data_IF_983634262959
#
_entry.id   IF_983634262959
#
_cell.length_a   1.000
_cell.length_b   1.000
_cell.length_c   1.000
_cell.angle_alpha   90.00
_cell.angle_beta   90.00
_cell.angle_gamma   90.00
#
_symmetry.space_group_name_H-M   'P 1'
#
loop_
_entity.id
_entity.type
_entity.pdbx_description
1 polymer ?
#
# COMPACT_ATOMS: atom_id res chain seq x y z
N UNK A 1 0.80 -9.90 17.07
CA UNK A 1 -0.26 -10.26 16.39
C UNK A 1 0.36 -10.19 14.93
N UNK A 2 -0.06 -10.93 13.40
CA UNK A 2 0.43 -10.97 12.50
C UNK A 2 -0.35 -9.73 11.92
N UNK A 3 0.83 -9.60 10.97
CA UNK A 3 0.51 -8.20 9.82
C UNK A 3 -0.13 -8.53 8.81
N UNK A 4 -1.24 -7.57 8.40
CA UNK A 4 -2.13 -8.18 7.04
C UNK A 4 -1.70 -6.62 5.88
N UNK A 5 -1.26 -7.35 5.21
CA UNK A 5 -1.16 -6.16 3.75
C UNK A 5 -1.64 -6.71 2.55
N UNK A 6 -2.03 -5.20 1.74
CA UNK A 6 -2.54 -5.46 0.74
C UNK A 6 -1.57 -5.10 -0.31
N UNK A 7 -1.08 -5.72 -1.70
CA UNK A 7 -0.33 -4.86 -2.99
C UNK A 7 -1.68 -5.35 -4.02
N UNK A 8 -1.69 -3.87 -3.80
CA UNK A 8 -2.32 -3.61 -5.56
C UNK A 8 -1.11 -3.08 -6.70
N UNK A 9 -1.19 -4.03 -7.32
CA UNK A 9 -0.19 -3.86 -8.74
C UNK A 9 -0.50 -4.55 -9.69
N UNK A 10 -0.59 -4.27 -10.87
CA UNK A 10 -0.79 -5.25 -12.19
C UNK A 10 0.47 -6.36 -12.59
N UNK A 11 1.44 -6.47 -11.69
CA UNK A 11 2.53 -7.18 -12.28
C UNK A 11 2.44 -8.76 -11.26
N UNK A 12 2.62 -9.36 -11.87
CA UNK A 12 2.51 -10.94 -10.91
C UNK A 12 4.15 -11.02 -10.52
N UNK A 13 5.00 -10.62 -11.06
CA UNK A 13 6.06 -10.68 -10.58
C UNK A 13 6.59 -9.40 -9.16
N UNK A 14 5.98 -8.32 -9.35
CA UNK A 14 6.26 -7.36 -8.26
C UNK A 14 5.47 -8.28 -6.81
N UNK A 15 4.39 -8.82 -7.19
CA UNK A 15 3.38 -9.74 -6.17
C UNK A 15 4.40 -11.14 -5.43
N UNK A 16 5.40 -11.25 -5.99
CA UNK A 16 6.08 -12.51 -5.81
C UNK A 16 7.21 -11.72 -4.97
N UNK A 17 7.52 -10.52 -5.28
CA UNK A 17 8.90 -9.89 -4.62
C UNK A 17 8.44 -9.73 -3.00
N UNK A 18 6.76 -8.86 -3.23
CA UNK A 18 6.64 -8.54 -1.77
C UNK A 18 6.35 -9.70 -0.94
N UNK A 19 5.95 -10.98 -1.63
CA UNK A 19 6.08 -11.97 -0.93
C UNK A 19 7.19 -12.58 -0.41
N UNK A 20 8.35 -12.61 -1.04
CA UNK A 20 9.41 -13.00 -0.26
C UNK A 20 10.06 -12.01 0.59
N UNK A 21 9.38 -10.72 0.48
CA UNK A 21 10.36 -9.68 1.45
C UNK A 21 9.23 -9.78 3.19
N UNK A 22 8.28 -10.40 2.67
CA UNK A 22 6.92 -10.15 3.77
C UNK A 22 6.77 -11.41 4.89
N UNK A 23 7.74 -12.47 3.67
CA UNK A 23 7.03 -13.82 4.52
C UNK A 23 8.74 -14.30 5.42
N UNK A 24 9.69 -13.51 5.57
CA UNK A 24 10.99 -13.62 6.14
C UNK A 24 10.51 -12.52 6.98
N UNK A 25 11.53 -13.45 8.47
CA UNK A 25 12.34 -12.54 9.18
C UNK A 25 11.50 -11.46 10.43
N UNK A 26 11.28 -10.76 10.76
CA UNK A 26 10.62 -10.35 11.93
C UNK A 26 9.03 -10.34 11.09
N UNK A 27 8.67 -10.20 10.00
CA UNK A 27 7.63 -10.19 8.93
C UNK A 27 6.90 -11.54 8.75
N UNK A 28 7.46 -12.75 9.50
CA UNK A 28 7.10 -13.88 9.24
C UNK A 28 5.84 -14.20 9.32
N UNK A 29 4.65 -15.24 8.91
CA UNK A 29 3.72 -15.20 9.62
C UNK A 29 2.50 -13.88 8.97
N UNK A 30 3.16 -12.81 8.30
CA UNK A 30 2.27 -11.96 7.72
C UNK A 30 1.11 -12.44 6.64
N UNK A 31 -0.28 -11.38 6.74
CA UNK A 31 -0.86 -12.18 5.18
C UNK A 31 -1.15 -11.75 4.39
N UNK A 32 -0.71 -11.36 2.99
CA UNK A 32 -0.40 -10.59 1.63
C UNK A 32 -1.71 -11.04 1.05
N UNK A 33 -2.67 -9.93 0.94
CA UNK A 33 -3.40 -9.89 -0.49
C UNK A 33 -3.06 -9.10 -1.23
N UNK A 34 -3.71 -9.75 -2.52
CA UNK A 34 -2.74 -9.18 -3.65
C UNK A 34 -3.91 -8.70 -4.32
N UNK A 35 -3.99 -7.51 -5.41
CA UNK A 35 -4.73 -6.99 -6.45
C UNK A 35 -4.36 -7.26 -7.63
N UNK A 36 -4.52 -6.96 -8.94
CA UNK A 36 -4.08 -6.63 -10.37
C UNK A 36 -4.62 -5.18 -10.88
N UNK A 37 -5.46 -4.99 -9.82
CA UNK A 37 -5.72 -3.20 -10.57
C UNK A 37 -6.68 -2.90 -9.37
N UNK A 38 -6.42 -1.27 -9.52
CA UNK A 38 -7.76 -0.46 -8.48
C UNK A 38 -9.09 -0.56 -7.78
N UNK A 39 -9.64 -1.61 -8.89
CA UNK A 39 -11.24 -1.93 -8.51
C UNK A 39 -11.35 -3.02 -7.54
N UNK A 40 -10.29 -4.00 -7.73
CA UNK A 40 -10.01 -5.80 -7.33
C UNK A 40 -9.33 -5.15 -5.64
N UNK A 41 -8.45 -4.03 -5.80
CA UNK A 41 -7.79 -3.30 -4.95
C UNK A 41 -8.87 -2.77 -3.64
N UNK A 42 -9.53 -1.91 -4.67
CA UNK A 42 -10.98 -0.89 -3.89
C UNK A 42 -11.36 -2.29 -3.22
N UNK A 43 -12.01 -3.09 -3.72
CA UNK A 43 -12.64 -4.06 -2.93
C UNK A 43 -11.78 -4.67 -1.72
N UNK A 44 -10.49 -5.12 -1.78
CA UNK A 44 -10.15 -6.03 -0.75
C UNK A 44 -9.89 -5.03 0.53
N UNK A 45 -9.91 -3.27 -0.18
CA UNK A 45 -9.58 -2.42 1.15
C UNK A 45 -10.94 -2.27 1.49
N UNK A 46 -11.89 -2.12 1.40
CA UNK A 46 -13.24 -2.22 1.80
C UNK A 46 -13.42 -3.55 2.91
N UNK A 47 -13.02 -4.99 2.10
CA UNK A 47 -13.26 -5.66 2.75
C UNK A 47 -12.57 -6.57 4.27
N UNK A 48 -11.12 -5.85 4.48
CA UNK A 48 -10.35 -5.63 5.04
C UNK A 48 -10.07 -4.62 5.86
N UNK A 49 -11.19 -3.99 7.23
CA UNK A 49 -10.76 -3.01 7.99
C UNK A 49 -9.27 -3.37 9.25
N UNK A 50 -9.01 -4.59 9.06
CA UNK A 50 -7.72 -5.18 10.05
C UNK A 50 -6.38 -4.53 8.89
N UNK A 51 -6.36 -4.36 7.40
CA UNK A 51 -5.13 -4.27 7.03
C UNK A 51 -4.27 -3.32 7.97
N UNK A 52 -2.45 -3.66 7.97
CA UNK A 52 -1.88 -2.93 8.51
C UNK A 52 -1.18 -1.72 7.72
N UNK A 53 -1.15 -1.89 6.35
CA UNK A 53 -0.50 -1.29 5.49
C UNK A 53 -0.97 -1.65 3.98
N UNK A 54 -0.63 -0.75 3.10
CA UNK A 54 -1.39 -1.07 1.45
C UNK A 54 -0.41 -0.28 1.00
N UNK A 55 0.19 -1.42 -0.42
CA UNK A 55 1.11 -1.25 -1.43
C UNK A 55 0.06 -0.88 -2.18
N UNK A 56 0.51 0.65 -3.24
CA UNK A 56 -0.78 1.09 -4.65
C UNK A 56 -0.05 1.61 -5.59
N UNK A 57 -0.12 0.92 -6.87
CA UNK A 57 0.76 1.19 -7.97
C UNK A 57 -0.06 2.30 -8.45
N UNK A 58 0.70 3.13 -8.61
CA UNK A 58 0.06 4.12 -9.55
C UNK A 58 -0.53 4.62 -10.60
N UNK A 59 0.03 3.56 -11.52
CA UNK A 59 -0.36 3.15 -12.79
C UNK A 59 -0.85 1.47 -13.43
N UNK A 60 -2.21 1.56 -13.20
CA UNK A 60 -2.98 0.23 -13.39
C UNK A 60 -4.02 0.88 -14.10
N UNK A 61 -4.41 -0.83 -15.07
CA UNK A 61 -5.63 -0.61 -16.19
C UNK A 61 -6.65 -0.43 -15.09
N UNK A 62 -7.77 -0.08 -15.28
CA UNK A 62 -9.04 0.26 -15.15
C UNK A 62 -9.52 1.50 -13.82
N UNK A 63 -8.57 0.94 -12.99
CA UNK A 63 -8.69 2.39 -11.69
C UNK A 63 -7.17 2.18 -11.18
N UNK A 64 -6.28 3.91 -11.34
CA UNK A 64 -5.34 3.79 -11.15
C UNK A 64 -5.02 4.07 -9.51
N UNK A 65 -4.06 4.37 -9.18
CA UNK A 65 -4.03 4.57 -7.98
C UNK A 65 -4.17 5.60 -6.95
N UNK A 66 -4.27 7.19 -8.00
CA UNK A 66 -5.00 7.83 -7.84
C UNK A 66 -6.57 8.39 -7.53
N UNK A 67 -6.94 7.28 -8.55
CA UNK A 67 -8.17 7.39 -8.57
C UNK A 67 -8.81 6.45 -7.34
N UNK A 68 -8.02 5.47 -6.89
CA UNK A 68 -8.54 4.68 -5.64
C UNK A 68 -8.46 5.69 -4.76
N UNK A 69 -7.33 6.55 -4.80
CA UNK A 69 -7.13 7.34 -3.51
C UNK A 69 -8.30 8.26 -3.26
N UNK A 70 -8.59 8.81 -4.17
CA UNK A 70 -10.34 9.70 -4.37
C UNK A 70 -11.07 9.46 -3.97
N UNK A 71 -11.37 7.81 -4.30
CA UNK A 71 -12.80 7.00 -4.33
C UNK A 71 -12.42 6.89 -2.67
N UNK A 72 -11.76 6.25 -2.40
CA UNK A 72 -11.44 6.11 -0.82
C UNK A 72 -11.80 6.85 0.05
N UNK A 73 -11.17 8.53 -0.52
CA UNK A 73 -11.71 9.91 0.62
C UNK A 73 -13.00 9.99 0.37
N UNK A 74 -13.44 9.57 -0.84
CA UNK A 74 -14.98 9.92 -1.07
C UNK A 74 -15.91 9.31 -0.05
N UNK A 75 -15.18 8.36 0.04
CA UNK A 75 -16.41 7.20 0.73
C UNK A 75 -15.99 7.14 2.13
N UNK A 76 -15.27 8.16 2.47
CA UNK A 76 -14.48 7.73 3.98
C UNK A 76 -14.07 6.91 4.51
N UNK A 77 -13.68 5.99 3.86
CA UNK A 77 -13.37 4.43 3.88
C UNK A 77 -11.76 4.10 4.33
N UNK A 78 -12.00 3.36 5.59
CA UNK A 78 -10.86 2.65 6.42
C UNK A 78 -9.49 3.96 6.33
N UNK A 79 -9.58 5.03 6.48
CA UNK A 79 -8.58 6.10 7.03
C UNK A 79 -7.79 5.83 7.45
N UNK A 80 -7.88 5.53 8.83
CA UNK A 80 -6.97 4.80 9.41
C UNK A 80 -5.54 3.63 9.17
N UNK A 81 -5.86 3.32 7.44
CA UNK A 81 -5.24 2.39 6.88
C UNK A 81 -4.24 2.86 6.06
N UNK A 82 -2.95 3.07 6.50
CA UNK A 82 -1.66 3.76 5.81
C UNK A 82 -1.56 3.18 3.99
N UNK A 83 -1.76 4.41 3.26
CA UNK A 83 -1.46 3.32 1.67
C UNK A 83 -0.35 4.36 1.60
N UNK A 84 0.96 3.41 0.80
CA UNK A 84 1.99 3.63 0.40
C UNK A 84 1.51 3.82 -1.19
N UNK A 85 1.93 4.89 -2.31
CA UNK A 85 1.94 4.89 -3.09
C UNK A 85 3.59 4.56 -3.91
N UNK A 86 3.08 3.66 -5.41
CA UNK A 86 4.31 3.26 -5.45
C UNK A 86 4.63 3.16 -7.33
N UNK A 87 5.36 3.88 -7.92
CA UNK A 87 5.35 3.83 -9.02
C UNK A 87 6.84 4.17 -9.39
N UNK A 88 7.60 3.85 -10.53
CA UNK A 88 8.29 4.07 -11.88
C UNK A 88 8.92 5.67 -11.78
N UNK A 89 8.09 5.99 -11.84
CA UNK A 89 8.14 7.83 -12.23
C UNK A 89 7.17 8.61 -11.26
N UNK A 90 7.82 9.65 -10.72
CA UNK A 90 7.44 10.79 -10.11
C UNK A 90 8.30 11.99 -10.02
N UNK A 91 7.85 12.67 -10.15
CA UNK A 91 8.15 14.10 -10.07
C UNK A 91 7.51 14.79 -8.73
N UNK A 92 7.99 15.98 -8.41
CA UNK A 92 7.52 16.67 -7.33
C UNK A 92 5.89 17.11 -7.31
N UNK A 93 5.38 17.34 -8.41
CA UNK A 93 4.23 17.35 -8.34
C UNK A 93 3.38 16.12 -8.52
N UNK A 94 3.93 15.04 -9.17
CA UNK A 94 3.43 13.68 -8.76
C UNK A 94 3.41 13.35 -7.04
N UNK A 95 4.12 13.39 -6.38
CA UNK A 95 3.95 13.08 -5.34
C UNK A 95 2.97 14.26 -4.21
N UNK A 96 2.78 15.52 -4.60
CA UNK A 96 2.45 16.46 -3.86
C UNK A 96 0.38 15.86 -4.23
N UNK A 97 0.53 15.74 -5.17
CA UNK A 97 -1.08 14.90 -5.76
C UNK A 97 -1.05 14.44 -4.93
N UNK A 98 -0.66 12.73 -4.64
CA UNK A 98 -0.53 11.42 -3.88
C UNK A 98 -0.69 11.89 -2.87
N UNK A 99 -0.13 12.84 -2.51
CA UNK A 99 -0.15 13.02 -1.09
C UNK A 99 -1.61 14.21 -0.42
N UNK A 100 -2.03 14.84 -1.56
CA UNK A 100 -3.04 15.75 -1.66
C UNK A 100 -4.23 14.56 -1.10
N UNK A 101 -4.08 13.17 -2.01
CA UNK A 101 -5.19 12.41 -2.27
C UNK A 101 -5.43 11.94 -1.08
N UNK A 102 -4.28 11.81 -0.16
CA UNK A 102 -4.69 11.09 0.84
C UNK A 102 -2.90 9.84 1.24
N UNK A 103 -2.19 9.78 0.28
CA UNK A 103 -1.13 8.75 0.19
C UNK A 103 -0.25 9.38 1.91
N UNK A 104 -0.02 8.32 2.36
CA UNK A 104 0.62 8.33 3.60
C UNK A 104 2.15 8.62 3.55
N UNK A 105 2.44 7.60 2.47
CA UNK A 105 3.88 7.62 1.84
C UNK A 105 4.07 7.32 0.56
N UNK A 106 5.54 7.56 -0.17
CA UNK A 106 5.82 7.57 -1.68
C UNK A 106 6.96 6.56 -1.69
N UNK A 107 7.10 5.26 -2.83
CA UNK A 107 7.94 4.53 -2.95
C UNK A 107 8.67 4.75 -4.66
N UNK A 108 9.54 5.11 -5.18
CA UNK A 108 10.13 4.93 -5.86
C UNK A 108 10.31 3.43 -6.75
N UNK A 109 9.77 2.94 -7.85
CA UNK A 109 10.45 1.81 -8.22
C UNK A 109 11.92 2.54 -9.00
N UNK A 110 12.58 1.36 -9.29
CA UNK A 110 13.03 0.02 -8.65
C UNK A 110 13.08 0.45 -6.64
N UNK A 111 12.87 -0.53 -5.92
CA UNK A 111 13.16 -0.34 -4.61
C UNK A 111 13.90 -1.86 -4.44
N UNK A 112 14.76 -1.87 -2.93
CA UNK A 112 15.24 -2.57 -2.35
C UNK A 112 14.09 -3.37 -1.45
N UNK A 113 14.52 -4.36 -0.82
CA UNK A 113 13.98 -5.54 0.56
C UNK A 113 13.95 -4.17 1.78
N UNK A 114 15.35 -3.17 1.90
CA UNK A 114 15.19 -2.61 3.18
C UNK A 114 14.35 -1.40 2.79
N UNK A 115 13.96 -1.33 1.78
CA UNK A 115 13.17 0.20 1.55
C UNK A 115 11.35 -0.14 2.12
N UNK A 116 11.53 -1.56 1.83
CA UNK A 116 10.21 -2.15 2.29
C UNK A 116 9.83 -2.36 3.78
N UNK A 117 11.20 -2.81 4.24
CA UNK A 117 11.09 -3.18 5.70
C UNK A 117 10.91 -2.03 6.41
N UNK A 118 12.03 -1.15 5.83
CA UNK A 118 11.65 0.47 6.62
C UNK A 118 10.25 1.39 6.84
N UNK A 119 9.94 1.39 5.16
CA UNK A 119 8.13 1.86 5.37
C UNK A 119 7.37 0.86 6.11
N UNK A 120 7.12 -0.45 6.24
CA UNK A 120 6.96 -1.30 6.96
C UNK A 120 7.60 -1.12 8.65
N UNK A 121 8.20 -1.06 8.84
CA UNK A 121 8.60 -0.30 10.50
C UNK A 121 8.12 0.40 10.77
N UNK A 122 7.93 2.13 10.25
CA UNK A 122 7.47 3.08 10.16
C UNK A 122 5.75 2.48 10.61
N UNK A 123 5.48 2.06 9.75
CA UNK A 123 3.88 2.05 9.89
C UNK A 123 3.54 1.77 11.04
N UNK A 124 4.27 0.84 11.16
CA UNK A 124 3.65 -0.24 12.49
C UNK A 124 4.08 0.53 13.23
N UNK A 125 4.95 1.52 13.74
CA UNK A 125 5.23 2.38 14.94
C UNK A 125 3.80 3.43 15.19
N UNK A 126 3.11 3.80 14.08
CA UNK A 126 2.42 4.81 13.92
C UNK A 126 1.43 4.20 14.16
N UNK A 127 1.13 3.01 13.54
CA UNK A 127 -0.17 2.10 14.28
C UNK A 127 -0.20 2.25 15.67
N UNK A 128 0.66 1.74 16.37
CA UNK A 128 1.11 1.42 17.94
C UNK A 128 0.66 2.72 18.85
N UNK A 129 0.76 3.96 18.24
CA UNK A 129 0.68 5.20 18.77
C UNK A 129 -0.46 5.71 18.45
N UNK A 130 -1.63 5.25 17.71
CA UNK A 130 -3.02 5.67 17.35
C UNK A 130 -3.42 5.18 18.68
N UNK A 131 -4.54 6.27 19.03
CA UNK A 131 -5.81 6.08 20.22
C UNK A 131 -6.38 4.58 20.16
N UNK A 132 -6.88 3.75 20.99
CA UNK A 132 -7.48 2.83 20.93
C UNK A 132 -8.64 2.84 20.23
#
# INVERSE_FOLDING_TARGET
MPNTFLVVDDSKLHHQMYKVVFTRGSLAGSTIYTAANGREGYDLLAAHPELTLVFLDLNMPEMNGLELLARRRADNLHAHIPIVLVTTESTPEDEARGRAAGAWDYLRKPFQPADLERIVARALVQAAARPA
#
